data_IF_881314421481
#
_entry.id   IF_881314421481
#
_cell.length_a   1.000
_cell.length_b   1.000
_cell.length_c   1.000
_cell.angle_alpha   90.00
_cell.angle_beta   90.00
_cell.angle_gamma   90.00
#
_symmetry.space_group_name_H-M   'P 1'
#
loop_
_entity.id
_entity.type
_entity.pdbx_description
1 polymer ?
#
# COMPACT_ATOMS: atom_id res chain seq x y z
N UNK A 1 31.31 25.30 -39.59
CA UNK A 1 31.34 25.76 -37.96
C UNK A 1 30.22 25.42 -37.10
N UNK A 2 29.32 24.58 -37.64
CA UNK A 2 28.29 23.94 -36.93
C UNK A 2 28.53 22.49 -36.32
N UNK A 3 29.76 22.30 -36.48
CA UNK A 3 29.64 20.58 -35.62
C UNK A 3 30.21 20.76 -34.33
N UNK A 4 30.83 21.80 -34.07
CA UNK A 4 31.26 21.78 -32.75
C UNK A 4 30.18 22.02 -31.09
N UNK A 5 29.03 22.73 -32.05
CA UNK A 5 28.06 23.21 -31.19
C UNK A 5 27.34 21.75 -31.14
N UNK A 6 27.32 20.59 -31.58
CA UNK A 6 26.46 19.70 -31.46
C UNK A 6 27.08 19.15 -30.35
N UNK A 7 28.42 18.91 -30.50
CA UNK A 7 29.09 17.86 -29.52
C UNK A 7 29.61 18.31 -28.41
N UNK A 8 29.30 19.50 -28.29
CA UNK A 8 29.15 20.19 -26.84
C UNK A 8 27.73 20.23 -26.19
N UNK A 9 27.26 20.46 -27.29
CA UNK A 9 25.23 19.94 -26.84
C UNK A 9 25.30 18.13 -26.08
N UNK A 10 26.18 17.29 -26.89
CA UNK A 10 26.05 16.06 -26.72
C UNK A 10 27.01 16.04 -25.18
N UNK A 11 27.94 16.49 -25.35
CA UNK A 11 28.47 16.21 -23.92
C UNK A 11 28.01 17.17 -22.90
N UNK A 12 27.38 18.24 -22.59
CA UNK A 12 26.27 18.31 -21.67
C UNK A 12 25.13 17.78 -21.26
N UNK A 13 24.37 16.62 -22.14
CA UNK A 13 23.83 15.70 -21.73
C UNK A 13 24.09 14.61 -21.05
N UNK A 14 25.63 14.53 -21.71
CA UNK A 14 26.28 13.21 -20.84
C UNK A 14 26.98 13.73 -19.39
N UNK A 15 26.79 14.89 -18.94
CA UNK A 15 27.33 15.26 -17.39
C UNK A 15 25.84 15.67 -16.52
N UNK A 16 24.57 15.56 -16.94
CA UNK A 16 23.67 15.69 -16.51
C UNK A 16 22.89 14.05 -16.27
N UNK A 17 23.77 13.30 -16.08
CA UNK A 17 23.02 11.75 -15.30
C UNK A 17 22.72 11.86 -14.39
N UNK A 18 21.83 12.85 -13.83
CA UNK A 18 20.79 12.40 -12.04
C UNK A 18 21.69 11.42 -11.44
N UNK A 19 22.35 11.65 -10.55
CA UNK A 19 22.64 10.13 -10.24
C UNK A 19 21.33 9.44 -9.65
N UNK A 20 21.32 8.36 -9.47
CA UNK A 20 20.09 7.69 -9.15
C UNK A 20 20.38 7.40 -7.63
N UNK A 21 19.77 7.27 -6.89
CA UNK A 21 19.65 8.30 -5.40
C UNK A 21 20.52 6.29 -4.87
N UNK A 22 21.55 6.46 -4.10
CA UNK A 22 22.10 5.17 -3.99
C UNK A 22 21.34 4.29 -3.19
N UNK A 23 21.42 2.79 -3.52
CA UNK A 23 20.24 1.98 -2.58
C UNK A 23 21.04 2.13 -1.32
N UNK A 24 19.86 2.74 -0.62
CA UNK A 24 20.48 2.56 0.80
C UNK A 24 19.42 1.38 1.47
N UNK A 25 20.69 0.48 1.74
CA UNK A 25 20.12 -0.51 2.54
C UNK A 25 19.22 -0.56 3.53
N UNK A 26 18.03 -0.36 4.09
CA UNK A 26 17.37 -0.65 4.41
C UNK A 26 17.68 -1.16 5.89
N UNK A 27 18.07 -0.30 6.68
CA UNK A 27 18.53 -1.09 8.22
C UNK A 27 17.89 -1.43 8.78
N UNK A 28 17.50 -3.13 8.99
CA UNK A 28 17.16 -3.94 9.78
C UNK A 28 16.10 -3.44 10.85
N UNK A 29 15.27 -2.51 11.26
CA UNK A 29 14.66 -2.41 12.27
C UNK A 29 14.43 -3.49 13.27
N UNK A 30 14.17 -4.89 12.78
CA UNK A 30 13.73 -5.92 13.49
C UNK A 30 14.86 -6.96 13.67
N UNK A 31 16.42 -6.63 13.75
CA UNK A 31 17.46 -7.63 13.78
C UNK A 31 17.30 -8.71 14.85
N UNK A 32 17.40 -7.90 15.98
CA UNK A 32 16.69 -8.82 17.41
C UNK A 32 16.00 -9.49 17.33
N UNK A 33 14.73 -9.85 16.16
CA UNK A 33 13.68 -10.49 16.42
C UNK A 33 13.57 -11.40 15.76
N UNK A 34 14.57 -11.28 14.75
CA UNK A 34 15.29 -12.45 14.02
C UNK A 34 16.17 -13.30 14.06
N UNK A 35 16.09 -14.77 13.92
CA UNK A 35 16.57 -15.52 15.07
C UNK A 35 18.55 -15.45 14.30
N UNK A 36 18.57 -14.74 14.12
CA UNK A 36 20.12 -14.60 13.39
C UNK A 36 19.83 -15.82 11.80
N UNK A 37 18.55 -16.05 11.39
CA UNK A 37 18.77 -17.26 10.31
C UNK A 37 19.50 -15.57 9.26
N UNK A 38 20.50 -15.77 9.23
CA UNK A 38 20.88 -15.51 7.69
C UNK A 38 20.33 -16.96 6.77
N UNK A 39 19.15 -16.25 5.35
CA UNK A 39 18.93 -16.73 4.83
C UNK A 39 20.34 -17.29 4.06
N UNK A 40 20.12 -18.92 4.11
CA UNK A 40 21.26 -19.16 3.26
C UNK A 40 21.21 -18.81 1.69
N UNK A 41 22.46 -17.78 1.93
CA UNK A 41 22.47 -17.34 0.26
C UNK A 41 23.07 -18.34 -0.61
N UNK A 42 21.98 -19.05 -1.19
CA UNK A 42 21.67 -20.23 -2.20
C UNK A 42 22.75 -20.00 -3.30
N UNK A 43 23.97 -20.81 -2.86
CA UNK A 43 25.12 -20.64 -3.84
C UNK A 43 24.88 -21.40 -5.51
N UNK A 44 24.60 -19.89 -6.29
CA UNK A 44 24.17 -20.11 -7.62
C UNK A 44 25.33 -20.88 -7.68
N UNK A 45 25.08 -22.66 -8.92
CA UNK A 45 25.80 -22.76 -9.86
C UNK A 45 26.78 -21.83 -10.33
N UNK A 46 27.64 -22.42 -11.01
CA UNK A 46 28.85 -21.64 -11.61
C UNK A 46 28.48 -21.65 -13.15
N UNK A 47 27.82 -22.81 -13.68
CA UNK A 47 26.62 -23.29 -14.89
C UNK A 47 25.46 -21.83 -15.16
N UNK A 48 24.97 -21.10 -13.74
CA UNK A 48 24.06 -20.56 -13.82
C UNK A 48 24.36 -19.39 -13.76
N UNK A 49 25.97 -19.19 -13.28
CA UNK A 49 26.08 -17.77 -13.21
C UNK A 49 27.01 -17.61 -14.54
N UNK A 50 27.43 -18.31 -15.59
CA UNK A 50 28.50 -18.75 -16.67
C UNK A 50 27.44 -18.68 -18.17
N UNK A 51 26.22 -18.59 -17.63
CA UNK A 51 24.99 -19.04 -18.55
C UNK A 51 24.64 -17.77 -19.70
N UNK A 52 25.41 -18.14 -20.62
CA UNK A 52 24.99 -17.15 -21.52
C UNK A 52 23.64 -16.75 -22.05
N UNK A 53 23.62 -15.63 -22.16
CA UNK A 53 22.27 -15.07 -22.76
C UNK A 53 21.56 -15.66 -24.15
N UNK A 54 20.30 -16.33 -24.23
CA UNK A 54 19.73 -16.41 -25.46
C UNK A 54 19.65 -15.34 -26.34
N UNK A 55 19.41 -15.37 -27.68
CA UNK A 55 18.52 -14.20 -28.33
C UNK A 55 17.59 -13.85 -27.89
N UNK A 56 16.65 -14.65 -27.87
CA UNK A 56 14.61 -14.65 -27.66
C UNK A 56 14.86 -13.42 -25.77
N UNK A 57 15.79 -14.55 -24.64
CA UNK A 57 15.73 -13.83 -23.70
C UNK A 57 16.71 -12.25 -23.50
N UNK A 58 17.30 -11.63 -24.75
CA UNK A 58 17.47 -10.88 -24.63
C UNK A 58 16.68 -10.18 -25.37
N UNK A 59 15.83 -10.35 -26.41
CA UNK A 59 14.40 -9.90 -27.33
C UNK A 59 13.44 -9.09 -25.62
N UNK A 60 13.30 -10.34 -24.96
CA UNK A 60 12.07 -10.58 -24.11
C UNK A 60 12.32 -9.67 -22.90
N UNK A 61 13.74 -9.18 -22.89
CA UNK A 61 14.80 -8.68 -21.87
C UNK A 61 14.50 -6.54 -22.37
N UNK A 62 14.15 -6.89 -22.99
CA UNK A 62 14.49 -5.40 -23.34
C UNK A 62 12.49 -4.61 -23.33
N UNK A 63 12.48 -3.67 -23.14
CA UNK A 63 11.14 -3.46 -22.83
C UNK A 63 10.41 -3.24 -24.20
N UNK A 64 9.17 -3.14 -23.86
CA UNK A 64 8.18 -3.22 -25.40
C UNK A 64 8.53 -2.01 -26.23
N UNK A 65 8.79 -1.50 -27.54
CA UNK A 65 8.63 0.21 -27.33
C UNK A 65 7.32 0.97 -27.26
N UNK A 66 7.58 2.54 -26.92
CA UNK A 66 6.13 3.01 -26.91
C UNK A 66 5.30 2.80 -27.36
N UNK A 67 4.13 3.35 -27.59
CA UNK A 67 3.11 3.44 -28.69
C UNK A 67 3.57 4.66 -29.48
N UNK A 68 3.26 5.19 -30.57
CA UNK A 68 3.73 6.02 -31.80
C UNK A 68 3.05 7.36 -31.63
N UNK A 69 1.79 7.34 -30.51
CA UNK A 69 1.22 8.46 -29.99
C UNK A 69 1.18 8.60 -28.59
N UNK A 70 2.29 8.08 -27.97
CA UNK A 70 2.32 8.55 -26.39
C UNK A 70 3.17 9.61 -26.34
N UNK A 71 2.27 10.44 -25.33
CA UNK A 71 3.02 11.52 -24.65
C UNK A 71 3.10 11.08 -23.27
N UNK A 72 4.50 11.68 -23.43
CA UNK A 72 5.09 11.59 -21.65
C UNK A 72 3.51 12.73 -20.69
N UNK A 73 3.59 12.30 -19.38
CA UNK A 73 2.81 13.65 -18.89
C UNK A 73 3.86 14.90 -18.45
N UNK A 74 3.28 16.30 -18.67
CA UNK A 74 3.90 17.08 -18.54
C UNK A 74 4.38 16.88 -17.42
N UNK A 75 5.58 17.75 -16.94
CA UNK A 75 6.52 17.94 -15.65
C UNK A 75 5.32 19.05 -15.01
N UNK A 76 5.83 18.58 -13.26
CA UNK A 76 5.08 18.98 -12.13
C UNK A 76 5.50 20.24 -11.94
N UNK A 77 6.86 21.13 -12.82
CA UNK A 77 7.53 22.15 -12.63
C UNK A 77 7.41 22.55 -14.47
N UNK A 78 6.88 23.54 -15.09
CA UNK A 78 7.47 23.75 -16.08
C UNK A 78 8.64 24.73 -16.03
N UNK A 79 9.22 23.63 -17.36
CA UNK A 79 10.68 24.91 -17.60
C UNK A 79 10.32 26.08 -18.11
N UNK A 80 9.87 27.64 -17.38
CA UNK A 80 9.73 28.66 -18.03
C UNK A 80 11.18 29.15 -18.86
N UNK A 81 10.76 29.82 -20.33
CA UNK A 81 11.92 30.03 -20.87
C UNK A 81 12.12 31.88 -20.38
N UNK A 82 13.51 31.91 -20.37
CA UNK A 82 13.68 33.21 -20.35
C UNK A 82 12.52 34.61 -20.56
N UNK A 83 12.16 34.33 -22.12
CA UNK A 83 11.13 35.12 -22.08
C UNK A 83 10.42 35.56 -21.67
N UNK A 84 9.90 34.26 -20.98
CA UNK A 84 8.29 34.45 -20.49
C UNK A 84 8.74 34.51 -18.72
N UNK A 85 9.76 34.88 -18.37
CA UNK A 85 10.33 35.50 -17.19
C UNK A 85 10.18 36.91 -16.96
N UNK A 86 10.20 37.70 -18.77
CA UNK A 86 11.22 38.59 -18.62
C UNK A 86 9.97 39.87 -19.18
N UNK A 87 9.09 38.66 -19.60
CA UNK A 87 7.38 39.22 -20.09
C UNK A 87 6.70 40.33 -18.68
N UNK A 88 7.06 41.37 -19.64
CA UNK A 88 6.15 42.55 -18.94
C UNK A 88 4.72 42.52 -19.26
N UNK A 89 3.75 43.04 -17.92
CA UNK A 89 2.03 42.29 -18.19
C UNK A 89 1.93 43.43 -18.99
N UNK A 90 1.02 43.57 -19.83
CA UNK A 90 0.25 44.34 -19.81
C UNK A 90 -0.98 45.54 -19.35
N UNK A 91 -0.87 46.49 -19.67
CA UNK A 91 -1.36 47.66 -18.62
C UNK A 91 -2.93 47.21 -18.15
N UNK A 92 -3.55 46.40 -19.31
CA UNK A 92 -5.06 45.58 -19.38
C UNK A 92 -4.79 45.08 -17.80
N UNK A 93 -3.60 43.70 -17.94
CA UNK A 93 -3.50 42.96 -16.85
C UNK A 93 -2.81 43.64 -15.84
N UNK A 94 -2.35 44.57 -15.65
CA UNK A 94 -2.22 45.47 -14.35
C UNK A 94 -2.80 45.57 -13.90
N UNK A 95 -4.57 46.55 -14.47
CA UNK A 95 -5.69 46.91 -14.47
C UNK A 95 -5.94 46.28 -13.60
N UNK A 96 -6.61 44.53 -14.18
CA UNK A 96 -7.33 43.59 -13.61
C UNK A 96 -6.71 42.82 -12.58
N UNK A 97 -5.08 42.94 -12.14
CA UNK A 97 -4.15 42.81 -11.25
C UNK A 97 -4.64 43.69 -10.05
N UNK A 98 -5.11 44.28 -9.57
CA UNK A 98 -5.61 45.47 -9.18
C UNK A 98 -6.86 45.15 -8.05
N UNK A 99 -6.80 44.87 -6.98
CA UNK A 99 -8.28 44.60 -5.60
C UNK A 99 -9.39 45.41 -6.32
N UNK A 100 -10.16 44.49 -6.58
CA UNK A 100 -11.73 45.07 -7.10
C UNK A 100 -11.78 46.14 -6.01
N UNK A 101 -11.90 47.17 -6.18
CA UNK A 101 -12.63 48.45 -5.05
C UNK A 101 -14.07 48.53 -4.98
N UNK A 102 -15.19 47.05 -5.30
CA UNK A 102 -15.82 47.20 -5.07
C UNK A 102 -16.68 47.28 -3.69
N UNK A 103 -17.19 48.08 -3.49
CA UNK A 103 -17.90 48.22 -2.01
C UNK A 103 -18.87 47.44 -1.97
N UNK A 104 -18.87 45.79 -1.74
CA UNK A 104 -19.78 45.08 -1.29
C UNK A 104 -20.58 45.23 -0.38
N UNK A 105 -21.90 46.24 -0.31
CA UNK A 105 -22.00 46.00 0.39
C UNK A 105 -23.00 45.29 1.32
N UNK A 106 -22.43 44.79 1.98
CA UNK A 106 -22.89 43.40 2.96
C UNK A 106 -24.30 43.18 3.39
N UNK A 107 -24.94 44.78 2.91
CA UNK A 107 -26.47 44.62 3.08
C UNK A 107 -27.26 43.95 2.09
N UNK A 108 -26.72 43.02 0.76
CA UNK A 108 -27.08 42.24 0.39
C UNK A 108 -27.51 41.05 1.27
N UNK A 109 -28.42 40.98 2.65
CA UNK A 109 -28.86 40.16 2.68
C UNK A 109 -29.77 39.86 2.18
N UNK A 110 -29.72 38.61 1.19
CA UNK A 110 -31.39 38.06 0.35
C UNK A 110 -32.25 38.52 1.05
N UNK A 111 -32.63 39.58 1.13
CA UNK A 111 -34.39 39.73 1.56
C UNK A 111 -35.29 38.95 0.97
N UNK A 112 -35.13 37.67 1.64
CA UNK A 112 -36.03 36.93 1.62
C UNK A 112 -37.52 37.56 1.85
N UNK A 113 -38.22 37.50 0.57
CA UNK A 113 -39.66 38.22 1.10
C UNK A 113 -40.45 37.38 1.69
N UNK A 114 -41.68 38.32 3.26
CA UNK A 114 -42.23 37.72 3.92
C UNK A 114 -43.36 36.71 3.66
N UNK A 115 -43.43 36.56 2.26
CA UNK A 115 -44.66 35.28 1.34
C UNK A 115 -43.71 34.74 1.33
N UNK A 116 -42.46 34.50 1.51
CA UNK A 116 -41.54 33.00 1.20
C UNK A 116 -41.43 32.34 2.38
N UNK A 117 -40.92 33.45 3.43
CA UNK A 117 -41.05 32.79 4.73
C UNK A 117 -42.10 32.51 5.42
N UNK A 118 -43.35 32.83 4.73
CA UNK A 118 -44.73 32.32 5.50
C UNK A 118 -45.70 31.50 4.59
N UNK A 119 -45.02 30.32 3.93
CA UNK A 119 -45.17 29.82 2.82
C UNK A 119 -45.79 28.61 3.16
N UNK A 120 -46.75 27.75 3.13
CA UNK A 120 -47.31 26.99 3.49
C UNK A 120 -47.38 25.81 2.56
N UNK A 121 -46.40 24.42 2.17
CA UNK A 121 -46.46 23.78 0.80
C UNK A 121 -47.69 23.43 0.99
N UNK A 122 -47.79 22.68 -0.19
CA UNK A 122 -49.41 21.87 -0.54
C UNK A 122 -49.17 20.68 -0.18
N UNK A 123 -49.70 19.61 0.00
CA UNK A 123 -49.69 17.89 0.44
C UNK A 123 -48.83 17.91 -0.85
N UNK A 124 -49.75 18.00 -1.90
CA UNK A 124 -48.65 17.38 -3.18
C UNK A 124 -47.05 17.68 -3.14
N UNK A 125 -46.70 18.60 -2.77
CA UNK A 125 -45.35 19.20 -2.37
C UNK A 125 -44.78 18.35 -1.78
N UNK A 126 -45.43 18.43 -0.53
CA UNK A 126 -44.98 17.78 0.53
C UNK A 126 -45.22 16.09 0.08
N UNK A 127 -45.59 15.53 -0.37
CA UNK A 127 -45.21 14.13 -0.68
C UNK A 127 -44.52 14.31 -2.00
N UNK A 128 -44.11 15.01 -2.66
CA UNK A 128 -43.09 15.21 -3.90
C UNK A 128 -41.40 15.06 -3.15
N UNK A 129 -41.11 15.74 -1.58
CA UNK A 129 -40.35 16.10 -1.25
C UNK A 129 -39.94 15.06 -0.58
N UNK A 130 -40.88 13.71 -0.39
CA UNK A 130 -40.40 12.77 0.19
C UNK A 130 -39.41 11.79 -0.65
N UNK A 131 -37.92 11.48 -0.30
CA UNK A 131 -37.09 10.92 -0.61
C UNK A 131 -37.85 9.25 -1.32
N UNK A 132 -37.37 8.58 -2.68
CA UNK A 132 -37.92 7.33 -3.21
C UNK A 132 -37.56 6.65 -1.88
N UNK A 133 -38.52 5.73 -1.31
CA UNK A 133 -38.58 4.60 -1.07
C UNK A 133 -36.88 3.83 -1.68
N UNK A 134 -36.25 2.61 -0.55
CA UNK A 134 -35.34 1.75 -1.34
C UNK A 134 -36.38 0.75 -1.95
N UNK A 135 -35.19 0.41 -2.85
CA UNK A 135 -36.06 -0.79 -3.65
C UNK A 135 -36.34 -2.00 -2.29
N UNK A 136 -37.44 -2.88 -2.49
CA UNK A 136 -37.58 -4.11 -1.96
C UNK A 136 -36.33 -4.91 -1.90
N UNK A 137 -36.23 -5.34 -0.86
CA UNK A 137 -34.63 -6.13 -0.86
C UNK A 137 -33.56 -5.63 -0.94
N UNK A 138 -33.15 -4.08 -1.04
CA UNK A 138 -32.25 -3.36 -0.73
C UNK A 138 -31.75 -3.74 0.90
N UNK A 139 -30.75 -4.15 1.18
CA UNK A 139 -30.11 -4.03 2.28
C UNK A 139 -28.82 -2.71 1.75
N UNK A 140 -28.58 -2.41 2.50
CA UNK A 140 -27.21 -1.17 2.62
C UNK A 140 -26.53 -2.10 3.29
N UNK A 141 -25.17 -1.78 1.88
CA UNK A 141 -23.76 -1.84 1.99
C UNK A 141 -23.79 -1.73 3.93
N UNK A 142 -23.35 -2.88 4.85
CA UNK A 142 -23.01 -2.68 5.93
C UNK A 142 -21.95 -1.16 6.13
N UNK A 143 -21.87 -0.61 6.60
CA UNK A 143 -20.59 1.02 6.93
C UNK A 143 -19.70 0.29 7.12
N UNK A 144 -18.56 0.94 6.47
CA UNK A 144 -17.19 0.26 7.12
C UNK A 144 -16.76 0.58 9.17
N UNK A 145 -17.84 1.36 9.56
CA UNK A 145 -18.14 1.53 10.94
C UNK A 145 -19.25 0.49 11.44
N UNK A 146 -19.68 -0.33 10.20
CA UNK A 146 -20.70 -1.09 11.22
C UNK A 146 -20.57 -2.88 10.30
N UNK A 147 -19.26 -3.03 9.53
CA UNK A 147 -19.02 -3.95 9.51
C UNK A 147 -17.76 -4.72 10.31
N UNK A 148 -17.63 -3.96 11.02
CA UNK A 148 -16.47 -3.92 11.89
C UNK A 148 -16.43 -3.72 13.49
N UNK A 149 -17.80 -3.57 13.89
CA UNK A 149 -18.29 -3.38 15.44
C UNK A 149 -18.28 -4.46 16.41
N UNK A 150 -16.84 -4.35 16.67
CA UNK A 150 -16.66 -5.34 18.20
C UNK A 150 -17.95 -5.83 19.03
N UNK A 151 -18.11 -6.52 19.81
CA UNK A 151 -19.01 -6.30 20.88
C UNK A 151 -18.41 -5.89 21.68
N UNK A 152 -19.56 -5.12 22.75
CA UNK A 152 -18.52 -4.50 23.66
C UNK A 152 -18.34 -5.45 24.92
N UNK A 153 -19.01 -6.84 24.51
CA UNK A 153 -18.46 -8.10 25.50
C UNK A 153 -16.98 -8.52 24.83
N UNK A 154 -16.94 -8.36 23.66
CA UNK A 154 -15.49 -8.98 22.91
C UNK A 154 -14.71 -7.63 23.21
N UNK A 155 -14.95 -6.75 23.67
CA UNK A 155 -14.04 -5.93 23.54
C UNK A 155 -13.42 -5.56 25.23
N UNK A 156 -14.58 -5.96 25.92
CA UNK A 156 -13.95 -6.75 27.44
C UNK A 156 -13.34 -7.52 28.00
N UNK A 157 -13.09 -8.88 26.95
CA UNK A 157 -12.76 -10.28 27.09
C UNK A 157 -11.05 -9.90 27.60
N UNK A 158 -10.64 -10.05 28.68
CA UNK A 158 -9.41 -11.00 28.76
C UNK A 158 -9.32 -12.10 28.59
N UNK A 159 -8.03 -12.13 27.75
CA UNK A 159 -6.99 -13.46 27.24
C UNK A 159 -6.41 -13.92 28.59
N UNK A 160 -6.09 -15.24 28.41
CA UNK A 160 -5.79 -15.75 29.37
C UNK A 160 -4.09 -15.85 29.45
N UNK A 161 -3.47 -16.09 30.96
CA UNK A 161 -2.18 -15.56 31.03
C UNK A 161 -1.53 -16.09 29.83
N UNK A 162 -1.19 -17.32 29.48
CA UNK A 162 -0.67 -18.19 28.23
C UNK A 162 -1.19 -17.44 27.53
N UNK A 163 -1.47 -16.70 26.70
CA UNK A 163 -2.27 -16.40 25.69
C UNK A 163 -1.86 -14.73 25.70
N UNK A 164 -1.87 -14.07 26.82
CA UNK A 164 -0.73 -12.60 27.40
C UNK A 164 0.86 -13.34 26.82
N UNK A 165 1.17 -13.97 27.42
CA UNK A 165 2.69 -14.84 27.55
C UNK A 165 2.76 -14.82 26.07
N UNK A 166 2.25 -15.43 25.09
CA UNK A 166 2.57 -15.67 23.76
C UNK A 166 2.31 -14.45 22.90
N UNK A 167 1.64 -13.67 23.27
CA UNK A 167 1.54 -12.22 22.68
C UNK A 167 2.45 -11.40 22.46
N UNK A 168 2.92 -11.76 24.03
CA UNK A 168 4.89 -10.70 23.65
C UNK A 168 5.69 -11.69 23.18
N UNK A 169 6.34 -10.56 22.29
CA UNK A 169 7.96 -11.14 21.20
C UNK A 169 8.76 -12.05 22.56
N UNK A 170 8.89 -13.30 21.73
CA UNK A 170 9.96 -14.17 22.61
C UNK A 170 11.41 -14.03 22.09
N UNK A 171 12.03 -13.12 23.07
CA UNK A 171 13.24 -12.54 22.69
C UNK A 171 14.19 -13.83 23.07
N UNK A 172 15.10 -14.04 21.93
CA UNK A 172 15.81 -15.12 21.67
C UNK A 172 17.36 -14.40 22.28
N UNK A 173 17.73 -14.63 23.16
CA UNK A 173 18.99 -14.47 23.69
C UNK A 173 20.27 -15.53 22.96
N UNK A 174 20.98 -14.99 22.44
CA UNK A 174 21.97 -15.55 20.84
C UNK A 174 22.85 -16.52 21.35
N UNK A 175 23.39 -16.21 22.88
CA UNK A 175 24.18 -17.02 23.42
C UNK A 175 23.45 -18.84 23.78
N UNK A 176 22.44 -19.05 23.73
CA UNK A 176 21.54 -19.78 24.63
C UNK A 176 21.12 -20.80 23.44
N UNK A 177 22.04 -20.93 22.09
CA UNK A 177 21.33 -21.94 21.25
C UNK A 177 21.98 -23.47 21.60
N UNK A 178 23.19 -23.70 23.10
CA UNK A 178 22.85 -24.87 23.42
C UNK A 178 21.78 -25.61 23.11
N UNK A 179 21.33 -26.46 22.98
CA UNK A 179 20.45 -27.88 22.83
C UNK A 179 20.23 -27.73 24.77
N UNK A 180 19.11 -27.58 24.88
CA UNK A 180 18.49 -28.38 26.44
C UNK A 180 19.20 -29.25 26.84
N UNK A 181 19.94 -29.20 27.79
CA UNK A 181 20.65 -30.41 28.04
C UNK A 181 20.27 -32.04 27.94
N UNK A 182 18.54 -31.73 28.28
CA UNK A 182 17.27 -32.66 28.21
C UNK A 182 16.87 -32.50 26.79
N UNK A 183 17.14 -32.25 26.10
CA UNK A 183 16.17 -31.75 24.40
C UNK A 183 16.26 -32.86 23.76
N UNK A 184 16.75 -33.85 23.87
CA UNK A 184 17.35 -35.64 23.62
C UNK A 184 16.99 -36.48 24.44
N UNK A 185 16.49 -36.35 26.31
CA UNK A 185 16.17 -36.93 26.77
C UNK A 185 14.56 -37.58 27.04
N UNK A 186 14.15 -38.79 26.44
CA UNK A 186 12.64 -39.00 26.53
C UNK A 186 12.29 -38.64 27.99
N UNK A 187 11.16 -38.53 28.25
CA UNK A 187 10.27 -38.94 29.79
C UNK A 187 10.18 -39.94 30.23
N UNK A 188 10.38 -40.20 31.19
CA UNK A 188 10.04 -41.57 31.72
C UNK A 188 8.69 -42.14 31.37
N UNK A 189 7.53 -41.17 31.32
CA UNK A 189 5.69 -41.29 30.92
C UNK A 189 5.87 -41.76 29.47
N UNK A 190 6.87 -41.34 28.39
CA UNK A 190 6.73 -41.36 27.44
C UNK A 190 7.47 -42.71 27.06
N UNK A 191 8.18 -42.92 27.92
CA UNK A 191 9.45 -44.36 28.05
C UNK A 191 7.90 -45.72 28.12
N UNK A 192 7.13 -45.23 29.00
CA UNK A 192 6.00 -46.49 29.73
C UNK A 192 4.11 -46.03 29.12
N UNK A 193 4.50 -45.34 28.05
CA UNK A 193 2.97 -44.63 27.13
C UNK A 193 3.28 -46.22 26.35
N UNK A 194 1.86 -46.92 26.50
CA UNK A 194 1.23 -48.08 25.60
C UNK A 194 0.54 -47.82 24.62
N UNK A 195 0.50 -48.44 23.04
CA UNK A 195 -0.79 -47.74 22.22
C UNK A 195 -2.02 -47.86 22.89
N UNK A 196 -2.92 -47.26 22.32
CA UNK A 196 -4.33 -47.65 22.76
C UNK A 196 -4.65 -48.40 21.97
N UNK A 197 -5.99 -48.79 22.57
CA UNK A 197 -7.07 -50.19 21.71
C UNK A 197 -7.19 -49.96 20.69
N UNK A 198 -7.15 -48.20 20.18
CA UNK A 198 -7.98 -48.35 18.79
C UNK A 198 -6.33 -48.58 18.26
N UNK A 199 -5.37 -47.93 18.40
CA UNK A 199 -4.08 -48.20 17.54
C UNK A 199 -3.85 -49.65 17.31
N UNK A 200 -3.94 -50.59 18.42
CA UNK A 200 -3.70 -52.34 18.38
C UNK A 200 -4.69 -52.32 17.43
N UNK A 201 -6.02 -52.17 17.06
CA UNK A 201 -7.29 -52.67 16.43
C UNK A 201 -6.73 -52.10 14.93
N UNK A 202 -6.34 -51.23 14.55
CA UNK A 202 -5.38 -50.68 13.43
C UNK A 202 -4.22 -51.17 12.82
N UNK A 203 -3.47 -51.80 13.51
CA UNK A 203 -2.50 -52.42 13.13
C UNK A 203 -2.81 -53.85 13.02
N UNK A 204 -3.72 -54.49 13.32
CA UNK A 204 -4.55 -55.69 12.49
C UNK A 204 -4.34 -55.40 10.91
N UNK A 205 -4.14 -56.50 10.57
CA UNK A 205 -3.95 -56.50 8.71
C UNK A 205 -5.39 -56.69 8.51
N UNK A 206 -5.85 -55.90 7.66
CA UNK A 206 -7.17 -55.88 6.96
C UNK A 206 -7.54 -56.76 6.17
N UNK A 207 -8.55 -58.29 6.54
CA UNK A 207 -8.34 -59.01 5.93
C UNK A 207 -9.74 -58.64 4.34
N UNK A 208 -9.01 -58.28 3.28
CA UNK A 208 -10.49 -58.09 2.23
C UNK A 208 -10.47 -59.61 2.02
N UNK A 209 -11.70 -59.88 1.61
CA UNK A 209 -12.39 -60.91 1.27
C UNK A 209 -12.23 -61.59 -0.51
N UNK A 210 -11.93 -62.66 -0.76
CA UNK A 210 -12.20 -63.13 -2.08
C UNK A 210 -13.35 -62.93 -3.04
#
# INVERSE_FOLDING_TARGET
MENTMEEDILKHIRSESVPLPAYKPQLLKYHDYSIGRSSPLWTVSDAAKNAQSKSRLEELSSPRPMHPEYQPPKPAIPVITKAAKEALPTDRIEELSRASNRIINMENEWRVKGSALNYRPSERILELSRPRSFANGYMPCKTPDETWRVSPNARKASTSERVDELSKPHIRTVATNLPRTDAFTVRETAKKAKASNRILELSLPVIRGH
#
